data_IF_203065439069
#
_entry.id   IF_203065439069
#
_cell.length_a   1.000
_cell.length_b   1.000
_cell.length_c   1.000
_cell.angle_alpha   90.00
_cell.angle_beta   90.00
_cell.angle_gamma   90.00
#
_symmetry.space_group_name_H-M   'P 1'
#
loop_
_entity.id
_entity.type
_entity.pdbx_description
1 polymer ?
#
# COMPACT_ATOMS: atom_id res chain seq x y z
N UNK A 1 -33.49 6.40 -6.21
CA UNK A 1 -33.41 5.71 -5.30
C UNK A 1 -32.09 5.18 -6.05
N UNK A 2 -30.69 5.92 -5.20
CA UNK A 2 -29.86 5.49 -5.41
C UNK A 2 -29.08 5.23 -4.25
N UNK A 3 -28.53 3.46 -4.48
CA UNK A 3 -27.96 3.11 -3.02
C UNK A 3 -26.36 3.83 -3.34
N UNK A 4 -26.08 4.01 -2.00
CA UNK A 4 -25.08 4.40 -1.34
C UNK A 4 -24.53 3.65 -0.99
N UNK A 5 -23.36 2.64 -2.21
CA UNK A 5 -22.44 1.53 -1.59
C UNK A 5 -21.30 2.12 -0.64
N UNK A 6 -21.21 1.92 0.71
CA UNK A 6 -20.91 2.66 1.80
C UNK A 6 -19.74 1.40 1.38
N UNK A 7 -18.30 1.22 1.18
CA UNK A 7 -17.62 0.52 1.54
C UNK A 7 -17.11 0.06 3.11
N UNK A 8 -18.09 -0.31 3.87
CA UNK A 8 -17.52 -0.59 5.25
C UNK A 8 -16.30 -2.12 5.16
N UNK A 9 -15.47 -1.99 5.12
CA UNK A 9 -14.25 -3.02 5.21
C UNK A 9 -15.12 -4.13 6.78
N UNK A 10 -15.82 -4.69 6.27
CA UNK A 10 -16.10 -5.82 7.27
C UNK A 10 -15.23 -6.80 7.95
N UNK A 11 -14.73 -6.34 9.04
CA UNK A 11 -13.94 -7.64 9.23
C UNK A 11 -14.81 -8.73 10.46
N UNK A 12 -15.21 -9.70 9.91
CA UNK A 12 -16.18 -10.72 10.33
C UNK A 12 -14.95 -11.76 11.22
N UNK A 13 -14.66 -11.16 12.63
CA UNK A 13 -13.99 -11.96 13.42
C UNK A 13 -15.11 -13.32 13.83
N UNK A 14 -14.74 -14.41 13.21
CA UNK A 14 -15.10 -15.58 14.08
C UNK A 14 -13.92 -16.07 13.79
N UNK A 15 -14.02 -16.33 15.56
CA UNK A 15 -13.41 -17.92 16.16
C UNK A 15 -13.88 -18.91 15.74
N UNK A 16 -12.51 -20.01 15.36
CA UNK A 16 -12.44 -21.23 15.15
C UNK A 16 -11.57 -21.92 16.69
N UNK A 17 -12.26 -22.14 17.38
CA UNK A 17 -11.83 -22.76 18.00
C UNK A 17 -11.76 -24.12 17.58
N UNK A 18 -10.27 -24.75 17.10
CA UNK A 18 -10.27 -26.54 15.94
C UNK A 18 -9.29 -27.10 16.80
N UNK A 19 -9.61 -28.31 17.21
CA UNK A 19 -9.24 -29.34 18.10
C UNK A 19 -8.00 -29.74 17.80
N UNK A 20 -6.39 -30.19 18.64
CA UNK A 20 -5.38 -30.73 18.27
C UNK A 20 -5.71 -32.34 18.25
N UNK A 21 -5.33 -33.01 16.93
CA UNK A 21 -5.42 -34.44 17.01
C UNK A 21 -3.62 -34.88 17.07
N UNK A 22 -3.02 -35.17 17.64
CA UNK A 22 -1.50 -35.77 17.96
C UNK A 22 -1.84 -36.86 16.80
N UNK A 23 -0.89 -37.53 15.97
CA UNK A 23 -0.43 -38.17 15.49
C UNK A 23 0.99 -38.33 15.07
N UNK A 24 1.77 -39.00 15.87
CA UNK A 24 3.32 -39.69 15.80
C UNK A 24 2.98 -40.52 14.88
N UNK A 25 3.77 -40.94 13.80
CA UNK A 25 4.76 -41.82 13.05
C UNK A 25 6.03 -41.90 12.79
N UNK A 26 6.83 -42.51 13.12
CA UNK A 26 8.44 -42.48 12.94
C UNK A 26 9.37 -42.60 11.72
N UNK A 27 9.85 -42.48 11.44
CA UNK A 27 11.20 -43.31 10.39
C UNK A 27 10.94 -42.76 9.11
N UNK A 28 12.63 -42.70 8.65
CA UNK A 28 12.48 -42.22 6.98
C UNK A 28 14.17 -41.78 6.80
N UNK A 29 14.87 -41.32 6.83
CA UNK A 29 16.19 -40.83 6.47
C UNK A 29 16.49 -40.94 4.63
N UNK A 30 16.54 -39.69 4.55
CA UNK A 30 16.39 -39.89 2.88
C UNK A 30 17.40 -38.76 2.69
N UNK A 31 19.02 -38.21 2.27
CA UNK A 31 19.28 -37.15 1.92
C UNK A 31 18.76 -36.95 0.70
N UNK A 32 18.49 -35.77 0.44
CA UNK A 32 18.24 -35.15 -1.53
C UNK A 32 18.89 -33.74 -1.18
N UNK A 33 20.14 -33.49 -2.00
CA UNK A 33 20.81 -32.71 -1.62
C UNK A 33 20.00 -31.32 -2.64
N UNK A 34 19.60 -30.14 -1.82
CA UNK A 34 19.19 -29.45 -3.31
C UNK A 34 19.52 -28.91 -3.89
N UNK A 35 19.79 -28.66 -4.60
CA UNK A 35 20.14 -27.61 -6.00
C UNK A 35 19.69 -26.17 -5.51
N UNK A 36 20.71 -25.27 -5.58
CA UNK A 36 20.09 -24.00 -5.22
C UNK A 36 19.46 -23.40 -6.69
N UNK A 37 18.15 -22.81 -6.66
CA UNK A 37 17.93 -22.76 -7.78
C UNK A 37 18.52 -20.80 -8.15
N UNK A 38 18.32 -21.30 -9.73
CA UNK A 38 18.86 -19.85 -10.21
C UNK A 38 18.60 -18.61 -10.14
N UNK A 39 19.63 -17.85 -9.22
CA UNK A 39 19.21 -16.44 -9.23
C UNK A 39 19.13 -15.72 -10.85
N UNK A 40 18.03 -15.16 -10.76
CA UNK A 40 17.59 -14.32 -11.91
C UNK A 40 18.94 -12.90 -12.16
N UNK A 41 19.00 -12.67 -13.36
CA UNK A 41 20.24 -11.46 -13.44
C UNK A 41 19.49 -10.42 -12.77
N UNK A 42 20.95 -9.83 -12.27
CA UNK A 42 21.12 -8.69 -11.40
C UNK A 42 20.23 -7.77 -12.21
N UNK A 43 19.26 -6.87 -11.49
CA UNK A 43 18.28 -5.68 -12.62
C UNK A 43 19.99 -4.33 -11.98
N UNK A 44 19.95 -3.27 -12.75
CA UNK A 44 20.94 -2.69 -12.54
C UNK A 44 20.85 -1.71 -11.27
N UNK A 45 21.21 -2.17 -10.42
CA UNK A 45 21.21 -1.04 -9.13
C UNK A 45 21.75 0.49 -9.36
N UNK A 46 21.21 1.29 -10.25
CA UNK A 46 20.89 2.71 -9.63
C UNK A 46 21.19 3.15 -8.57
N UNK A 47 22.45 3.75 -8.32
CA UNK A 47 22.57 4.29 -7.15
C UNK A 47 21.82 5.83 -7.40
N UNK A 48 20.76 4.96 -5.89
CA UNK A 48 20.63 6.89 -5.83
C UNK A 48 21.54 7.52 -5.19
N UNK A 49 21.74 8.86 -4.93
CA UNK A 49 22.65 10.05 -4.21
C UNK A 49 22.07 9.89 -3.17
N UNK A 50 22.86 10.05 -1.80
CA UNK A 50 22.02 10.09 -0.80
C UNK A 50 21.44 11.41 -0.50
N UNK A 51 20.35 11.63 -0.35
CA UNK A 51 19.37 12.67 -0.18
C UNK A 51 19.54 13.26 1.55
N UNK A 52 19.51 14.45 1.50
CA UNK A 52 20.10 15.12 2.98
C UNK A 52 18.51 14.65 3.73
N UNK A 53 18.54 13.81 5.37
CA UNK A 53 17.39 14.10 5.84
C UNK A 53 16.85 14.96 5.89
N UNK A 54 15.58 14.94 5.22
CA UNK A 54 14.44 16.14 5.20
C UNK A 54 13.78 16.00 6.50
N UNK A 55 13.45 17.28 6.82
CA UNK A 55 12.78 17.71 8.17
C UNK A 55 11.37 16.52 8.01
N UNK A 56 11.12 15.87 8.91
CA UNK A 56 10.20 14.82 9.50
C UNK A 56 9.21 16.00 9.58
N UNK A 57 7.80 15.31 9.14
CA UNK A 57 6.37 16.00 8.98
C UNK A 57 5.83 15.86 10.19
N UNK A 58 6.20 16.12 11.30
CA UNK A 58 5.69 15.28 12.82
C UNK A 58 4.40 15.49 12.64
N UNK A 59 3.50 14.43 13.27
CA UNK A 59 1.99 14.87 13.21
C UNK A 59 0.77 13.71 12.29
N UNK A 60 0.17 13.77 12.53
CA UNK A 60 -1.34 13.40 11.39
C UNK A 60 -1.59 13.65 10.53
N UNK A 61 -1.70 12.62 9.77
CA UNK A 61 -0.83 12.83 7.99
C UNK A 61 -2.87 12.26 7.80
N UNK A 62 -3.52 12.62 6.46
CA UNK A 62 -4.88 11.98 5.91
C UNK A 62 -4.37 11.37 4.64
N UNK A 63 -5.36 9.89 4.41
CA UNK A 63 -5.24 9.72 3.02
C UNK A 63 -7.06 10.38 2.76
N UNK A 64 -7.57 10.20 1.19
CA UNK A 64 -8.38 11.34 0.77
C UNK A 64 -8.19 10.28 -1.15
N UNK A 65 -9.67 9.83 -1.29
CA UNK A 65 -9.98 9.73 -2.63
C UNK A 65 -10.74 9.69 -3.41
N UNK A 66 -11.75 9.12 -4.00
CA UNK A 66 -13.18 9.23 -5.25
C UNK A 66 -14.09 9.23 -3.58
N UNK A 67 -13.94 8.47 -2.55
CA UNK A 67 -15.60 8.71 -1.48
C UNK A 67 -15.39 10.06 -1.40
N UNK A 68 -14.33 11.25 -0.81
CA UNK A 68 -14.30 12.53 -0.39
C UNK A 68 -14.28 13.42 -1.51
N UNK A 69 -14.79 13.16 -2.75
CA UNK A 69 -14.68 13.43 -3.25
C UNK A 69 -16.06 14.84 -3.30
N UNK A 70 -15.74 16.03 -3.35
CA UNK A 70 -16.71 17.07 -3.59
C UNK A 70 -16.75 17.50 -1.84
N UNK A 71 -15.71 17.17 -0.69
CA UNK A 71 -15.89 17.74 0.62
C UNK A 71 -14.81 18.28 0.88
N UNK A 72 -14.95 18.79 1.80
CA UNK A 72 -14.02 19.48 2.39
C UNK A 72 -12.49 19.01 2.86
N UNK A 73 -11.39 19.10 2.32
CA UNK A 73 -10.04 18.01 2.82
C UNK A 73 -9.81 18.48 4.28
N UNK A 74 -9.17 17.34 5.41
CA UNK A 74 -9.11 17.08 6.32
C UNK A 74 -7.98 17.96 7.17
N UNK A 75 -8.33 19.13 7.99
CA UNK A 75 -7.46 20.17 8.65
C UNK A 75 -7.44 20.31 9.88
N UNK A 76 -6.65 20.29 11.11
CA UNK A 76 -5.22 20.55 10.49
C UNK A 76 -4.34 18.79 9.91
N UNK A 77 -3.71 19.06 9.00
CA UNK A 77 -2.90 18.16 8.53
C UNK A 77 -1.45 18.16 8.27
N UNK A 78 -0.49 17.13 8.74
CA UNK A 78 1.02 17.04 8.33
C UNK A 78 1.00 16.86 7.09
N UNK A 79 0.35 16.10 6.50
CA UNK A 79 0.95 15.27 5.27
C UNK A 79 -0.35 14.92 4.31
N UNK A 80 -0.37 14.40 2.87
CA UNK A 80 -1.54 13.69 2.59
C UNK A 80 -1.13 12.83 1.65
N UNK A 81 -2.16 11.52 1.51
CA UNK A 81 -1.87 11.07 0.45
C UNK A 81 -3.39 10.87 -0.43
N UNK A 82 -3.28 10.42 -1.45
CA UNK A 82 -4.26 10.83 -2.54
C UNK A 82 -4.83 9.92 -3.38
N UNK A 83 -5.68 9.13 -3.57
CA UNK A 83 -5.86 8.05 -4.68
C UNK A 83 -6.01 8.35 -5.80
N UNK A 84 -5.14 7.43 -6.55
CA UNK A 84 -5.24 8.17 -8.41
C UNK A 84 -6.72 7.57 -9.11
N UNK A 85 -7.09 6.12 -8.31
CA UNK A 85 -7.87 5.50 -8.83
C UNK A 85 -8.92 6.14 -8.26
N UNK A 86 -10.49 5.16 -9.32
CA UNK A 86 -11.88 5.52 -8.41
C UNK A 86 -12.51 4.43 -7.44
N UNK A 87 -11.55 3.82 -7.17
CA UNK A 87 -11.48 2.50 -6.05
C UNK A 87 -12.22 1.41 -6.74
N UNK A 88 -11.38 1.24 -7.93
CA UNK A 88 -10.91 0.05 -8.26
C UNK A 88 -9.78 0.49 -9.59
N UNK A 89 -8.85 -0.43 -10.12
CA UNK A 89 -7.93 -0.63 -11.37
C UNK A 89 -8.37 0.10 -12.48
N UNK A 90 -7.39 1.06 -13.13
CA UNK A 90 -8.69 1.49 -14.89
C UNK A 90 -9.01 2.15 -14.73
N UNK A 91 -9.80 2.76 -13.32
CA UNK A 91 -11.22 3.68 -13.37
C UNK A 91 -10.65 5.25 -12.46
N UNK A 92 -11.03 6.29 -12.69
CA UNK A 92 -10.94 7.46 -12.83
C UNK A 92 -11.24 8.05 -11.59
N UNK A 93 -10.24 8.46 -10.30
CA UNK A 93 -11.04 9.17 -9.33
C UNK A 93 -10.87 11.07 -9.85
N UNK A 94 -12.45 11.29 -9.97
CA UNK A 94 -12.86 12.47 -10.79
C UNK A 94 -12.43 14.04 -9.98
N UNK A 95 -11.71 13.67 -8.87
CA UNK A 95 -11.08 14.53 -7.94
C UNK A 95 -10.09 14.87 -7.94
N UNK A 96 -9.04 13.82 -8.00
CA UNK A 96 -7.81 13.81 -8.19
C UNK A 96 -6.56 14.78 -7.63
N UNK A 97 -7.75 15.87 -9.03
CA UNK A 97 -6.44 17.09 -9.21
C UNK A 97 -6.52 17.84 -8.32
N UNK A 98 -7.71 18.24 -7.80
CA UNK A 98 -8.50 18.95 -6.43
C UNK A 98 -7.88 18.75 -5.47
N UNK A 99 -7.77 17.34 -4.73
CA UNK A 99 -7.27 16.31 -3.49
C UNK A 99 -6.19 16.63 -3.29
N UNK A 100 -5.35 16.23 -4.56
CA UNK A 100 -3.70 16.47 -4.53
C UNK A 100 -3.17 17.95 -4.71
N UNK A 101 -3.87 18.89 -5.25
CA UNK A 101 -4.19 20.26 -4.83
C UNK A 101 -3.77 20.79 -3.67
N UNK A 102 -4.63 20.46 -2.64
CA UNK A 102 -4.94 20.19 -1.35
C UNK A 102 -3.66 19.35 -0.64
N UNK A 103 -2.85 18.31 -0.75
CA UNK A 103 -2.17 17.76 -0.62
C UNK A 103 -0.92 18.67 -0.74
N UNK A 104 -0.99 19.19 -1.82
CA UNK A 104 0.54 20.11 -2.43
C UNK A 104 0.49 21.41 -1.76
N UNK A 105 -0.49 21.62 -0.28
CA UNK A 105 0.06 22.50 0.60
C UNK A 105 0.30 22.24 1.92
N UNK A 106 0.64 20.94 1.87
CA UNK A 106 0.87 20.25 3.42
C UNK A 106 3.03 20.01 2.99
N UNK A 107 3.26 19.60 4.43
CA UNK A 107 4.87 19.67 4.00
C UNK A 107 5.24 18.11 3.36
N UNK A 108 4.65 17.45 3.71
CA UNK A 108 4.81 15.92 2.90
C UNK A 108 2.94 15.46 2.33
N UNK A 109 3.89 14.84 1.12
CA UNK A 109 2.58 14.03 0.40
C UNK A 109 2.73 12.69 -0.77
N UNK A 110 1.82 11.90 -0.45
CA UNK A 110 2.09 10.70 -1.31
C UNK A 110 0.88 10.60 -2.57
N UNK A 111 0.98 9.50 -3.45
CA UNK A 111 -0.51 8.80 -3.91
C UNK A 111 0.11 7.20 -4.00
N UNK A 112 -1.41 6.89 -3.95
CA UNK A 112 -1.54 5.57 -3.78
C UNK A 112 -2.48 4.81 -5.28
N UNK A 113 -2.35 4.20 -5.48
CA UNK A 113 -3.44 3.42 -6.82
C UNK A 113 -4.00 1.86 -6.35
N UNK A 114 -5.10 1.78 -6.40
CA UNK A 114 -5.46 0.38 -5.89
C UNK A 114 -5.51 -0.73 -7.46
N UNK A 115 -5.08 -1.41 -6.56
CA UNK A 115 -4.15 -2.79 -7.30
C UNK A 115 -5.61 -3.86 -7.48
N UNK A 116 -5.06 -4.95 -8.29
CA UNK A 116 -6.16 -6.13 -8.17
C UNK A 116 -5.33 -7.02 -9.46
N UNK A 117 -6.08 -8.33 -8.94
CA UNK A 117 -5.82 -9.21 -10.02
C UNK A 117 -6.71 -9.76 -10.39
N UNK A 118 -7.77 -10.16 -11.99
CA UNK A 118 -8.35 -10.85 -12.61
C UNK A 118 -8.28 -12.96 -11.86
N UNK A 119 -7.15 -13.44 -12.01
CA UNK A 119 -6.84 -14.17 -12.05
C UNK A 119 -6.84 -14.81 -13.55
N UNK A 120 -6.86 -14.29 -14.78
CA UNK A 120 -6.74 -14.51 -16.47
C UNK A 120 -5.77 -14.00 -17.15
N UNK A 121 -4.72 -14.28 -18.07
CA UNK A 121 -3.85 -13.39 -19.09
C UNK A 121 -2.80 -13.37 -18.07
N UNK A 122 -1.90 -12.50 -18.78
CA UNK A 122 -0.34 -12.33 -18.04
C UNK A 122 0.04 -11.14 -17.16
N UNK A 123 0.19 -11.58 -15.60
CA UNK A 123 0.16 -10.58 -14.74
C UNK A 123 0.69 -10.16 -14.92
N UNK A 124 2.45 -9.90 -15.49
CA UNK A 124 3.63 -9.26 -15.78
C UNK A 124 2.70 -7.73 -16.61
N UNK A 125 1.90 -8.16 -17.75
CA UNK A 125 1.87 -7.14 -18.57
C UNK A 125 0.69 -6.44 -17.67
N UNK A 126 -0.67 -7.20 -17.16
CA UNK A 126 -1.13 -6.63 -16.67
C UNK A 126 -0.90 -5.61 -15.32
N UNK A 127 -0.01 -5.97 -14.59
CA UNK A 127 0.76 -4.97 -13.81
C UNK A 127 1.70 -4.00 -14.37
N UNK A 128 2.21 -3.65 -15.53
CA UNK A 128 2.53 -2.86 -16.19
C UNK A 128 1.45 -2.02 -16.61
N UNK A 129 0.48 -2.78 -16.73
CA UNK A 129 -0.92 -1.83 -17.67
C UNK A 129 -1.45 -0.73 -16.24
N UNK A 130 -1.80 -1.40 -15.49
CA UNK A 130 -1.90 -0.39 -14.22
C UNK A 130 -1.22 0.61 -13.71
N UNK A 131 -0.13 0.19 -13.83
CA UNK A 131 0.82 1.66 -13.87
C UNK A 131 1.14 2.65 -14.81
N UNK A 132 0.93 1.91 -15.81
CA UNK A 132 0.96 3.21 -17.35
C UNK A 132 -0.67 4.04 -16.89
N UNK A 133 -1.80 2.99 -16.58
CA UNK A 133 -3.26 3.95 -16.95
C UNK A 133 -2.83 4.82 -15.43
N UNK A 134 -2.31 4.46 -14.46
CA UNK A 134 -2.38 5.59 -13.16
C UNK A 134 -1.20 6.32 -13.52
N UNK A 135 -0.52 6.59 -14.23
CA UNK A 135 0.38 7.72 -14.73
C UNK A 135 0.07 8.45 -15.56
N UNK A 136 -0.99 8.08 -16.31
CA UNK A 136 -1.61 8.71 -17.96
C UNK A 136 -2.27 9.62 -16.87
N UNK A 137 -3.50 9.25 -15.70
CA UNK A 137 -4.39 9.81 -14.51
C UNK A 137 -3.80 11.32 -14.25
N UNK A 138 -2.57 10.47 -13.70
CA UNK A 138 -2.03 11.26 -12.58
C UNK A 138 -1.39 12.78 -13.97
N UNK A 139 -1.05 12.64 -14.82
CA UNK A 139 -0.88 13.57 -15.90
C UNK A 139 -1.97 14.64 -16.47
N UNK A 140 -2.75 13.79 -16.65
CA UNK A 140 -4.09 13.83 -17.83
C UNK A 140 -4.89 14.89 -16.23
N UNK A 141 -4.52 14.74 -15.24
CA UNK A 141 -4.51 16.10 -13.78
C UNK A 141 -4.13 17.02 -13.69
N UNK A 142 -3.07 17.19 -14.52
CA UNK A 142 -1.97 18.45 -14.18
C UNK A 142 -1.00 17.95 -13.22
N UNK A 143 -1.15 16.80 -12.57
CA UNK A 143 -0.01 16.07 -11.99
C UNK A 143 1.21 15.96 -12.36
N UNK A 144 1.91 15.76 -11.95
CA UNK A 144 3.38 16.03 -12.26
C UNK A 144 4.43 15.47 -11.37
N UNK A 145 5.65 14.54 -11.47
CA UNK A 145 6.85 14.59 -10.15
C UNK A 145 6.35 13.99 -8.93
N UNK A 146 5.17 13.11 -8.78
CA UNK A 146 4.97 12.74 -7.21
C UNK A 146 6.16 11.30 -7.42
N UNK A 147 7.03 11.68 -6.24
CA UNK A 147 8.30 10.77 -6.30
C UNK A 147 7.70 9.42 -5.48
N UNK A 148 7.12 9.33 -5.05
CA UNK A 148 6.16 8.21 -3.97
C UNK A 148 5.42 7.76 -4.07
N UNK A 149 4.88 6.43 -4.37
CA UNK A 149 3.49 5.76 -4.95
C UNK A 149 3.36 4.69 -3.89
N UNK A 150 1.95 4.53 -3.02
CA UNK A 150 1.96 3.49 -2.86
C UNK A 150 0.36 2.24 -3.75
N UNK A 151 1.09 1.05 -3.54
CA UNK A 151 0.63 0.20 -3.76
C UNK A 151 -0.63 -0.10 -2.94
N UNK A 152 -1.81 -0.16 -2.94
CA UNK A 152 -3.13 -0.61 -2.43
C UNK A 152 -3.54 -2.09 -2.14
N UNK A 153 -2.91 -2.77 -1.68
CA UNK A 153 -3.34 -4.79 -1.45
C UNK A 153 -4.14 -4.74 -0.42
N UNK A 154 -5.27 -4.92 -0.57
CA UNK A 154 -6.22 -5.30 0.36
C UNK A 154 -7.39 -6.40 0.04
N UNK A 155 -7.96 -7.23 0.40
CA UNK A 155 -8.89 -7.77 0.32
C UNK A 155 -10.05 -7.22 -0.23
N UNK A 156 -10.76 -6.21 -0.06
CA UNK A 156 -11.87 -5.41 -0.69
C UNK A 156 -11.61 -5.26 -2.28
N UNK A 157 -10.35 -5.65 -2.68
CA UNK A 157 -10.02 -5.74 -4.26
C UNK A 157 -10.20 -6.94 -4.73
N UNK A 158 -10.07 -7.23 -6.15
CA UNK A 158 -10.14 -8.65 -6.81
C UNK A 158 -8.91 -9.18 -6.49
N UNK A 159 -9.00 -10.56 -6.19
CA UNK A 159 -7.45 -11.04 -6.00
C UNK A 159 -8.49 -12.78 -6.69
N UNK A 160 -8.67 -12.93 -7.46
CA UNK A 160 -9.17 -14.29 -8.27
C UNK A 160 -7.71 -15.03 -8.63
N UNK A 161 -6.18 -14.31 -8.87
CA UNK A 161 -5.21 -15.69 -8.81
C UNK A 161 -4.59 -16.23 -7.79
N UNK A 162 -3.55 -17.27 -8.08
CA UNK A 162 -2.89 -17.59 -7.12
C UNK A 162 -2.11 -16.37 -6.47
N UNK A 163 -1.36 -16.72 -5.01
CA UNK A 163 -0.45 -15.91 -4.65
C UNK A 163 0.75 -15.38 -4.86
N UNK A 164 1.30 -16.78 -6.05
CA UNK A 164 2.36 -16.45 -6.68
C UNK A 164 1.94 -15.49 -7.81
N UNK A 165 0.81 -15.68 -8.72
CA UNK A 165 0.04 -14.64 -9.84
C UNK A 165 0.45 -13.00 -9.14
N UNK A 166 -0.41 -13.23 -7.92
CA UNK A 166 -1.13 -12.16 -7.30
C UNK A 166 0.79 -11.29 -7.13
N UNK A 167 1.15 -11.72 -6.67
CA UNK A 167 2.96 -11.51 -6.04
C UNK A 167 3.70 -10.77 -7.59
N UNK A 168 3.19 -11.59 -8.56
CA UNK A 168 3.93 -10.97 -9.88
C UNK A 168 3.24 -9.62 -10.29
N UNK A 169 1.93 -9.79 -10.64
CA UNK A 169 1.58 -7.94 -10.50
C UNK A 169 1.93 -7.38 -9.76
N UNK A 170 1.94 -7.58 -8.59
CA UNK A 170 2.47 -6.51 -7.71
C UNK A 170 3.99 -6.44 -8.04
N UNK A 171 4.88 -6.86 -8.44
CA UNK A 171 6.49 -6.99 -8.47
C UNK A 171 6.28 -6.25 -9.98
N UNK A 172 5.54 -6.87 -11.17
CA UNK A 172 5.66 -5.71 -12.06
C UNK A 172 5.22 -4.32 -11.94
N UNK A 173 4.12 -4.00 -11.17
CA UNK A 173 3.82 -2.87 -10.92
C UNK A 173 5.16 -1.97 -9.86
N UNK A 174 5.46 -2.59 -9.32
CA UNK A 174 6.15 -1.96 -8.61
C UNK A 174 8.33 -1.82 -9.20
N UNK A 175 8.27 -2.66 -10.27
CA UNK A 175 9.14 -2.89 -11.17
C UNK A 175 9.15 -2.05 -12.20
N UNK A 176 8.13 -1.22 -12.81
CA UNK A 176 7.55 -0.60 -13.87
C UNK A 176 7.70 1.23 -12.95
N UNK A 177 7.50 1.40 -11.49
CA UNK A 177 7.14 2.48 -11.50
C UNK A 177 8.43 3.16 -10.98
N UNK A 178 9.43 1.83 -10.10
CA UNK A 178 10.80 2.43 -9.99
C UNK A 178 11.58 2.51 -11.52
N UNK A 179 11.16 2.10 -12.56
CA UNK A 179 11.86 2.28 -13.41
C UNK A 179 11.51 3.65 -14.29
N UNK A 180 10.57 4.46 -13.37
CA UNK A 180 10.25 5.74 -13.94
C UNK A 180 10.91 6.76 -12.97
N UNK A 181 11.64 6.17 -11.97
CA UNK A 181 12.48 7.31 -10.98
C UNK A 181 11.37 7.01 -9.54
N UNK A 182 10.27 6.43 -9.47
CA UNK A 182 9.64 6.76 -8.24
C UNK A 182 9.47 5.72 -7.54
N UNK A 183 9.80 6.30 -6.08
CA UNK A 183 9.77 5.44 -5.04
C UNK A 183 8.10 4.74 -5.14
N UNK A 184 8.34 3.11 -4.71
CA UNK A 184 7.29 2.65 -3.82
C UNK A 184 6.98 1.76 -3.18
N UNK A 185 6.12 2.03 -2.36
CA UNK A 185 5.84 0.83 -1.19
C UNK A 185 4.15 0.63 -1.09
N UNK A 186 3.93 -0.42 -0.46
CA UNK A 186 2.64 -1.53 -0.21
C UNK A 186 1.95 -0.60 1.23
N UNK A 187 0.87 -0.87 0.69
CA UNK A 187 -0.19 -0.10 1.66
C UNK A 187 -1.12 -1.99 1.50
N UNK A 188 -1.37 -2.35 3.03
CA UNK A 188 -1.85 -3.52 3.10
C UNK A 188 -1.98 -3.72 4.80
N UNK A 189 -2.31 -4.62 5.46
CA UNK A 189 -1.91 -5.62 6.63
C UNK A 189 -1.57 -6.50 6.57
N UNK A 190 -0.49 -7.46 7.94
CA UNK A 190 0.00 -8.47 8.19
C UNK A 190 -0.69 -9.40 7.03
N UNK A 191 -1.86 -9.59 7.65
CA UNK A 191 -2.85 -10.32 7.50
C UNK A 191 -3.54 -10.43 6.15
N UNK A 192 -4.00 -9.52 5.49
CA UNK A 192 -4.33 -9.24 3.95
C UNK A 192 -3.12 -9.46 2.86
N UNK A 193 -2.01 -9.33 3.50
CA UNK A 193 -0.73 -9.46 2.69
C UNK A 193 -0.42 -11.01 2.69
N UNK A 194 -0.43 -11.93 3.79
CA UNK A 194 -0.63 -13.27 3.90
C UNK A 194 -1.47 -13.73 3.20
N UNK A 195 -2.78 -13.50 2.76
CA UNK A 195 -3.44 -13.92 2.10
C UNK A 195 -3.47 -13.31 0.40
N UNK A 196 -3.01 -12.32 0.44
CA UNK A 196 -3.46 -11.71 -1.07
C UNK A 196 -1.72 -12.15 -1.49
N UNK A 197 -0.57 -11.92 -1.22
CA UNK A 197 0.71 -11.88 -1.97
C UNK A 197 1.54 -13.48 -0.97
N UNK A 198 1.07 -14.23 -0.32
CA UNK A 198 1.62 -15.14 0.49
C UNK A 198 3.36 -14.82 1.34
N UNK A 199 4.26 -15.64 1.30
CA UNK A 199 5.65 -15.22 1.44
C UNK A 199 6.01 -14.37 0.47
N UNK A 200 5.78 -13.52 -0.06
CA UNK A 200 6.64 -12.46 -1.02
C UNK A 200 7.01 -11.43 -0.11
N UNK A 201 8.49 -11.15 -0.67
CA UNK A 201 9.11 -10.19 0.51
C UNK A 201 10.20 -9.34 -0.41
N UNK A 202 8.91 -8.28 -0.85
CA UNK A 202 9.78 -7.69 -1.84
C UNK A 202 10.86 -6.02 -0.96
N UNK A 203 11.08 -6.32 0.82
CA UNK A 203 11.38 -5.10 1.14
C UNK A 203 11.05 -3.59 1.26
N UNK A 204 9.84 -3.85 0.32
CA UNK A 204 9.19 -2.14 0.02
C UNK A 204 9.04 -1.46 0.86
N UNK A 205 9.28 0.10 1.63
CA UNK A 205 8.35 0.52 3.11
C UNK A 205 7.04 -0.06 2.56
N UNK A 206 6.59 -0.34 4.06
CA UNK A 206 4.97 -0.63 4.26
C UNK A 206 4.03 0.45 5.00
N UNK A 207 2.84 0.80 4.69
CA UNK A 207 2.16 1.46 5.41
C UNK A 207 1.07 0.55 5.98
N UNK A 208 0.46 -0.09 6.92
CA UNK A 208 0.28 -0.66 7.38
C UNK A 208 -1.19 -0.09 8.45
N UNK A 209 -2.39 -1.02 7.51
CA UNK A 209 -3.79 -0.72 7.83
C UNK A 209 -4.68 -1.68 9.10
N UNK A 210 -4.67 -0.68 10.01
CA UNK A 210 -4.98 -1.63 11.41
C UNK A 210 -6.92 -1.54 11.60
N UNK A 211 -7.55 -0.78 10.40
CA UNK A 211 -8.55 -0.29 10.29
C UNK A 211 -8.96 0.54 10.95
N UNK A 212 -10.41 0.42 11.80
CA UNK A 212 -11.10 0.58 13.09
C UNK A 212 -10.31 0.92 14.28
N UNK A 213 -9.67 1.68 14.54
CA UNK A 213 -9.50 1.60 15.92
C UNK A 213 -8.64 3.65 16.48
N UNK A 214 -7.96 3.13 17.56
CA UNK A 214 -7.37 4.65 17.75
C UNK A 214 -5.93 5.13 17.30
N UNK A 215 -5.28 6.46 17.52
CA UNK A 215 -4.43 6.58 17.32
C UNK A 215 -2.98 5.58 18.33
N UNK A 216 -3.69 5.00 19.57
CA UNK A 216 -2.30 4.19 20.44
C UNK A 216 -2.27 2.76 19.93
N UNK A 217 -4.05 2.44 19.51
CA UNK A 217 -3.61 1.61 18.51
C UNK A 217 -2.65 1.15 17.40
N UNK A 218 -2.86 2.40 16.44
CA UNK A 218 -1.71 2.32 15.50
C UNK A 218 -0.36 2.54 15.63
N UNK A 219 -0.17 3.23 16.94
CA UNK A 219 1.43 3.30 16.78
C UNK A 219 2.01 2.12 17.61
N UNK A 220 1.20 0.91 18.24
CA UNK A 220 1.69 0.35 18.77
C UNK A 220 1.48 -0.88 17.66
N UNK A 221 1.10 -0.76 16.58
CA UNK A 221 0.88 -1.77 15.66
C UNK A 221 2.62 -1.46 14.38
N UNK A 222 3.34 -0.78 14.79
CA UNK A 222 4.53 0.26 13.96
C UNK A 222 6.24 -0.47 13.80
N UNK A 223 5.88 -1.86 14.92
CA UNK A 223 6.84 -3.16 14.97
C UNK A 223 6.50 -4.26 14.15
N UNK A 224 4.73 -4.07 13.43
CA UNK A 224 4.47 -5.28 12.82
C UNK A 224 5.37 -5.25 11.63
N UNK A 225 6.09 -7.31 11.23
CA UNK A 225 6.35 -6.81 9.83
C UNK A 225 6.05 -7.37 8.59
N UNK A 226 5.90 -7.07 7.41
CA UNK A 226 4.79 -8.02 6.29
C UNK A 226 5.82 -6.76 4.74
N UNK A 227 5.43 -8.20 4.26
CA UNK A 227 6.11 -7.58 2.98
C UNK A 227 7.82 -7.39 3.11
N UNK A 228 8.61 -7.93 4.26
CA UNK A 228 10.14 -7.89 4.27
C UNK A 228 10.53 -6.32 4.90
N UNK A 229 9.41 -6.17 5.31
CA UNK A 229 9.55 -4.37 6.29
C UNK A 229 8.76 -4.36 7.20
N UNK A 230 9.25 -3.48 8.23
CA UNK A 230 8.43 -2.95 9.32
C UNK A 230 7.66 -1.99 8.77
N UNK A 231 6.59 -1.42 9.83
CA UNK A 231 5.66 -0.93 9.30
C UNK A 231 6.60 0.85 9.62
N UNK A 232 6.66 1.40 8.22
CA UNK A 232 6.34 3.00 8.20
C UNK A 232 5.88 4.47 8.48
N UNK A 233 4.65 3.83 7.83
CA UNK A 233 3.16 4.51 8.12
C UNK A 233 2.78 3.76 8.48
N UNK A 234 1.28 3.77 9.89
CA UNK A 234 0.39 3.21 10.31
C UNK A 234 -0.73 4.02 10.04
N UNK A 235 -1.89 3.00 9.50
CA UNK A 235 -3.46 3.84 9.33
C UNK A 235 -4.72 3.34 10.28
N UNK A 236 -5.23 4.22 10.40
CA UNK A 236 -6.59 4.08 11.27
C UNK A 236 -7.53 4.45 10.95
N UNK A 237 -8.27 4.34 11.03
CA UNK A 237 -10.06 4.76 10.65
C UNK A 237 -10.72 5.51 12.06
N UNK A 238 -11.12 6.51 12.02
CA UNK A 238 -11.39 6.95 13.29
C UNK A 238 -12.39 8.34 12.71
N UNK A 239 -13.63 8.70 13.85
CA UNK A 239 -14.37 10.19 13.61
C UNK A 239 -13.64 10.87 14.14
N UNK A 240 -13.70 12.17 13.51
CA UNK A 240 -13.05 13.24 13.24
C UNK A 240 -14.55 14.40 13.42
N UNK A 241 -15.39 14.68 13.96
CA UNK A 241 -16.83 15.23 14.89
C UNK A 241 -17.47 14.40 13.75
N UNK A 242 -18.56 14.38 13.02
CA UNK A 242 -19.39 14.19 12.45
C UNK A 242 -18.93 12.84 10.71
N UNK A 243 -17.48 13.41 10.72
CA UNK A 243 -16.81 12.18 9.51
C UNK A 243 -16.28 11.25 10.17
N UNK A 244 -15.95 10.11 9.18
CA UNK A 244 -15.05 8.85 9.75
C UNK A 244 -14.28 9.08 8.69
N UNK A 245 -13.02 9.32 8.67
CA UNK A 245 -11.64 9.45 8.18
C UNK A 245 -10.31 8.55 8.57
N UNK A 246 -9.71 8.43 7.32
CA UNK A 246 -8.96 7.32 7.28
C UNK A 246 -7.24 8.52 7.92
N UNK A 247 -7.01 8.30 8.65
CA UNK A 247 -5.82 8.84 10.00
C UNK A 247 -4.11 8.57 9.79
N UNK A 248 -3.37 9.12 9.42
CA UNK A 248 -1.99 8.17 9.25
C UNK A 248 -0.94 8.76 9.81
N UNK A 249 0.20 8.28 10.27
CA UNK A 249 1.18 8.91 11.31
C UNK A 249 2.44 7.65 10.86
N UNK A 250 3.67 8.09 10.25
CA UNK A 250 4.96 7.84 10.63
C UNK A 250 5.54 7.26 11.43
N UNK A 251 5.64 6.10 11.91
CA UNK A 251 6.47 5.70 13.02
C UNK A 251 7.56 5.62 13.28
N UNK A 252 7.81 5.75 14.76
CA UNK A 252 8.93 6.44 15.22
C UNK A 252 10.32 6.23 14.57
N UNK A 253 10.49 4.91 14.33
CA UNK A 253 11.81 4.98 13.97
C UNK A 253 12.02 4.98 12.69
N UNK A 254 10.86 5.45 11.67
CA UNK A 254 11.12 6.02 10.19
C UNK A 254 10.75 7.22 9.79
N UNK A 255 10.93 8.47 11.30
CA UNK A 255 10.35 9.76 11.55
C UNK A 255 11.90 10.57 10.58
N UNK A 256 12.91 10.22 10.96
CA UNK A 256 14.16 10.75 10.40
C UNK A 256 14.49 10.09 8.94
N UNK A 257 13.48 9.21 8.32
CA UNK A 257 13.34 8.94 6.69
C UNK A 257 11.98 8.92 6.27
N UNK A 258 11.27 10.13 6.64
CA UNK A 258 10.25 10.00 5.93
C UNK A 258 10.46 10.43 4.84
N UNK A 259 11.48 10.96 4.52
CA UNK A 259 11.60 11.16 2.64
C UNK A 259 11.70 9.71 2.00
N UNK A 260 11.59 8.36 2.48
CA UNK A 260 11.54 7.27 2.07
C UNK A 260 10.00 7.05 1.85
N UNK A 261 9.19 7.49 2.51
CA UNK A 261 7.46 7.32 3.00
C UNK A 261 7.15 8.40 2.06
N UNK A 262 7.44 9.28 1.72
CA UNK A 262 6.68 10.47 1.35
C UNK A 262 7.55 11.36 0.79
N UNK A 263 6.96 12.28 -0.16
CA UNK A 263 7.38 13.42 -0.97
C UNK A 263 7.33 14.17 -0.16
N UNK A 264 8.71 14.94 0.22
CA UNK A 264 8.65 16.04 1.58
C UNK A 264 9.43 17.48 0.54
N UNK A 265 8.22 18.43 0.77
CA UNK A 265 9.10 19.53 0.10
C UNK A 265 9.71 20.44 0.54
#
# INVERSE_FOLDING_TARGET
MIGVVLALAVIGGLGYAGARLLSRTSGGSGGTTSSPSPLLPGAPTVAVAPREPAASAPGVGYDISYPQCGRTAPRPAAFGIVGVNGGAPLTSNKCFAAQFAWARTLSARAVYITTSWSGTGDPVAYGEKLVTDAIEREHAAGVSGVSMWWLDVELGNTWNGTQQENATVLAAMAAKLQAAGVRVGIYSSPQQWAEIAGDWQPGLPVWNAIGPGTRARAIASCGEEFAGSTSGLVQWVAKKGARVLDHNEICPAWKNRAGDLLDVS
#
